data_IF_894517393069
#
_entry.id   IF_894517393069
#
_cell.length_a   1.000
_cell.length_b   1.000
_cell.length_c   1.000
_cell.angle_alpha   90.00
_cell.angle_beta   90.00
_cell.angle_gamma   90.00
#
_symmetry.space_group_name_H-M   'P 1'
#
loop_
_entity.id
_entity.type
_entity.pdbx_description
1 polymer ?
#
# COMPACT_ATOMS: atom_id res chain seq x y z
N UNK A 1 -11.18 -4.49 -9.00
CA UNK A 1 -10.54 -3.77 -7.92
C UNK A 1 -10.12 -4.92 -7.15
N UNK A 2 -10.95 -6.27 -6.55
CA UNK A 2 -10.45 -6.93 -5.53
C UNK A 2 -10.14 -7.77 -5.99
N UNK A 3 -10.14 -8.46 -6.93
CA UNK A 3 -9.18 -9.46 -7.87
C UNK A 3 -7.85 -9.17 -7.98
N UNK A 4 -7.61 -7.91 -8.37
CA UNK A 4 -6.20 -7.83 -8.81
C UNK A 4 -5.22 -7.43 -6.72
N UNK A 5 -6.24 -6.63 -5.99
CA UNK A 5 -5.68 -6.57 -4.77
C UNK A 5 -5.69 -8.17 -4.08
N UNK A 6 -6.12 -8.78 -4.83
CA UNK A 6 -6.11 -10.05 -3.76
C UNK A 6 -5.01 -10.85 -4.20
N UNK A 7 -4.68 -10.47 -5.61
CA UNK A 7 -3.63 -11.35 -6.64
C UNK A 7 -2.27 -10.72 -5.99
N UNK A 8 -2.05 -9.23 -5.73
CA UNK A 8 -1.13 -8.71 -5.14
C UNK A 8 -1.19 -8.60 -3.73
N UNK A 9 -2.06 -8.72 -2.67
CA UNK A 9 -2.33 -9.27 -1.36
C UNK A 9 -1.17 -10.77 -1.01
N UNK A 10 -1.66 -11.58 -2.02
CA UNK A 10 -1.30 -12.92 -2.15
C UNK A 10 -0.25 -12.96 -2.69
N UNK A 11 0.32 -12.64 -3.54
CA UNK A 11 1.82 -12.12 -3.85
C UNK A 11 2.83 -11.89 -3.03
N UNK A 12 2.70 -10.83 -1.91
CA UNK A 12 2.50 -10.30 -0.47
C UNK A 12 2.84 -11.45 0.57
N UNK A 13 1.68 -11.89 0.84
CA UNK A 13 1.87 -12.99 2.01
C UNK A 13 2.66 -14.15 1.59
N UNK A 14 2.63 -14.32 0.31
CA UNK A 14 3.71 -15.83 0.19
C UNK A 14 5.50 -15.25 0.14
N UNK A 15 5.74 -13.93 -0.11
CA UNK A 15 7.02 -13.63 -0.11
C UNK A 15 7.51 -13.05 1.09
N UNK A 16 6.44 -12.40 2.11
CA UNK A 16 7.03 -11.86 3.37
C UNK A 16 6.22 -12.61 4.44
N UNK A 17 5.65 -12.99 4.38
CA UNK A 17 5.16 -14.25 5.31
C UNK A 17 4.18 -13.56 6.58
N UNK A 18 3.63 -12.68 5.69
CA UNK A 18 2.31 -11.73 6.61
C UNK A 18 0.92 -12.17 6.53
N UNK A 19 -0.01 -12.16 7.16
CA UNK A 19 -1.60 -11.80 7.53
C UNK A 19 -1.75 -11.66 6.53
N UNK A 20 -2.73 -12.09 5.39
CA UNK A 20 -3.69 -11.69 4.74
C UNK A 20 -4.58 -10.12 5.23
N UNK A 21 -4.87 -10.38 5.86
CA UNK A 21 -5.38 -9.12 6.38
C UNK A 21 -4.52 -7.76 5.75
N UNK A 22 -3.09 -8.03 6.19
CA UNK A 22 -2.08 -7.06 6.13
C UNK A 22 -1.75 -6.56 4.58
N UNK A 23 -1.97 -7.38 3.91
CA UNK A 23 -1.10 -7.64 2.59
C UNK A 23 -2.29 -7.12 1.66
N UNK A 24 -3.76 -7.21 1.92
CA UNK A 24 -4.92 -6.71 1.25
C UNK A 24 -4.79 -5.29 1.71
N UNK A 25 -4.82 -4.43 3.07
CA UNK A 25 -4.86 -3.49 3.82
C UNK A 25 -3.72 -2.78 2.87
N UNK A 26 -2.54 -3.17 2.69
CA UNK A 26 -1.36 -2.47 2.45
C UNK A 26 -1.38 -2.14 0.62
N UNK A 27 -1.91 -3.00 -0.10
CA UNK A 27 -2.36 -2.93 -1.53
C UNK A 27 -3.40 -1.83 -1.59
N UNK A 28 -4.50 -2.16 -0.58
CA UNK A 28 -5.74 -1.16 -0.59
C UNK A 28 -4.94 0.10 -0.41
N UNK A 29 -4.18 0.66 0.49
CA UNK A 29 -3.46 1.94 0.55
C UNK A 29 -2.73 2.65 -0.59
N UNK A 30 -2.27 1.61 -1.23
CA UNK A 30 -1.11 2.27 -2.35
C UNK A 30 -2.77 2.37 -3.67
N UNK A 31 -3.49 2.03 -3.61
CA UNK A 31 -4.74 2.34 -4.42
C UNK A 31 -5.58 3.69 -4.23
N UNK A 32 -6.10 2.68 -3.07
CA UNK A 32 -7.22 4.30 -2.74
C UNK A 32 -6.67 5.27 -1.92
N UNK A 33 -5.51 5.29 -1.69
CA UNK A 33 -4.74 6.69 -0.51
C UNK A 33 -5.19 6.09 1.49
N UNK A 34 -4.24 7.06 1.49
CA UNK A 34 -4.50 6.62 3.16
C UNK A 34 -5.72 6.80 3.73
N UNK A 35 -6.62 8.06 3.63
CA UNK A 35 -8.06 8.63 4.12
C UNK A 35 -8.84 7.00 3.87
N UNK A 36 -9.04 6.31 2.16
CA UNK A 36 -9.82 5.49 1.83
C UNK A 36 -9.46 4.09 2.72
N UNK A 37 -8.24 4.22 2.46
CA UNK A 37 -7.52 2.56 3.20
C UNK A 37 -8.06 2.59 5.05
N UNK A 38 -7.56 3.35 5.84
CA UNK A 38 -7.82 3.60 7.02
C UNK A 38 -9.59 3.11 7.36
N UNK A 39 -10.16 3.62 6.36
CA UNK A 39 -11.85 3.43 6.19
C UNK A 39 -12.24 1.85 6.04
N UNK A 40 -11.39 1.10 5.35
CA UNK A 40 -11.17 -0.58 5.17
C UNK A 40 -10.51 -1.33 5.71
N UNK A 41 -9.52 -0.67 6.63
CA UNK A 41 -9.14 -1.52 8.02
C UNK A 41 -9.72 -1.14 9.05
N UNK A 42 -10.67 0.05 9.24
CA UNK A 42 -11.61 0.05 10.42
C UNK A 42 -12.34 -1.43 11.13
N UNK A 43 -12.99 -2.37 10.45
CA UNK A 43 -13.27 -3.66 10.86
C UNK A 43 -12.27 -4.64 11.42
N UNK A 44 -11.31 -4.21 10.94
CA UNK A 44 -10.04 -5.46 11.59
C UNK A 44 -9.00 -4.71 12.59
N UNK A 45 -9.07 -3.55 12.86
CA UNK A 45 -8.81 -2.30 13.69
C UNK A 45 -8.39 -3.61 14.56
N UNK A 46 -9.40 -3.82 16.03
CA UNK A 46 -10.10 -4.58 17.01
C UNK A 46 -9.43 -6.15 17.34
N UNK A 47 -8.83 -6.69 15.85
CA UNK A 47 -8.49 -7.63 15.62
C UNK A 47 -6.72 -8.18 15.24
N UNK A 48 -6.57 -6.53 15.14
CA UNK A 48 -4.67 -6.87 14.15
C UNK A 48 -4.24 -6.76 15.75
N UNK A 49 -2.72 -7.21 15.44
CA UNK A 49 -1.67 -7.08 16.45
C UNK A 49 -0.92 -5.65 16.38
N UNK A 50 -0.30 -5.00 17.67
CA UNK A 50 0.63 -3.40 17.46
C UNK A 50 2.02 -3.77 15.84
N UNK A 51 2.08 -4.92 15.80
CA UNK A 51 2.88 -4.99 14.63
C UNK A 51 2.61 -4.74 13.64
N UNK A 52 1.23 -5.46 12.87
CA UNK A 52 0.33 -5.74 12.14
C UNK A 52 0.32 -4.27 11.93
N UNK A 53 -0.68 -3.57 12.25
CA UNK A 53 -0.59 -1.57 12.42
C UNK A 53 0.89 -1.27 11.67
N UNK A 54 1.14 -1.64 12.63
CA UNK A 54 2.50 -0.67 12.42
C UNK A 54 2.98 -0.81 10.88
N UNK A 55 3.11 -2.11 10.51
CA UNK A 55 3.28 -2.19 9.18
C UNK A 55 2.70 -2.31 8.21
N UNK A 56 1.00 -1.63 8.01
CA UNK A 56 0.59 -1.13 7.86
C UNK A 56 0.43 0.22 6.98
N UNK A 57 1.08 0.95 8.56
CA UNK A 57 1.33 2.34 8.41
C UNK A 57 2.78 3.08 7.87
N UNK A 58 3.31 2.11 7.95
CA UNK A 58 4.83 2.46 7.61
C UNK A 58 4.78 2.33 6.07
N UNK A 59 4.32 0.79 5.44
CA UNK A 59 3.51 0.78 4.27
C UNK A 59 3.25 1.82 3.50
N UNK A 60 1.99 2.63 3.85
CA UNK A 60 1.16 3.59 3.48
C UNK A 60 2.30 4.76 3.50
N UNK A 61 2.75 5.46 4.13
CA UNK A 61 4.25 6.02 4.69
C UNK A 61 5.19 6.12 3.17
N UNK A 62 5.60 4.82 3.19
CA UNK A 62 6.61 4.21 2.13
C UNK A 62 6.36 4.40 0.43
N UNK A 63 4.89 4.70 0.50
CA UNK A 63 4.24 4.38 -0.80
C UNK A 63 3.94 5.32 -1.37
N UNK A 64 3.85 5.83 -2.61
CA UNK A 64 3.14 7.66 -3.53
C UNK A 64 2.27 6.77 -4.03
N UNK A 65 1.33 7.61 -3.53
CA UNK A 65 -0.44 6.80 -4.01
C UNK A 65 -0.68 7.43 -5.64
N UNK A 66 -1.48 6.66 -6.42
CA UNK A 66 -1.49 6.64 -7.43
C UNK A 66 -1.79 8.05 -8.30
N UNK A 67 -2.61 8.30 -7.24
CA UNK A 67 -3.64 9.94 -6.95
C UNK A 67 -2.58 10.71 -6.82
N UNK A 68 -1.36 10.97 -6.04
CA UNK A 68 -0.37 11.90 -6.26
C UNK A 68 0.25 11.86 -7.23
N UNK A 69 0.51 10.73 -7.68
CA UNK A 69 1.42 10.05 -8.76
C UNK A 69 1.04 10.98 -9.99
N UNK A 70 0.01 11.07 -9.87
CA UNK A 70 -0.87 11.64 -11.95
C UNK A 70 -0.44 12.96 -11.25
N UNK A 71 -0.87 14.02 -9.91
CA UNK A 71 -0.56 15.02 -9.61
C UNK A 71 1.39 15.14 -10.24
N UNK A 72 2.33 14.71 -9.62
CA UNK A 72 3.49 15.44 -10.03
C UNK A 72 3.69 15.01 -11.79
N UNK A 73 2.87 13.95 -12.50
CA UNK A 73 3.05 13.77 -13.89
C UNK A 73 3.02 15.26 -14.30
N UNK A 74 1.44 15.33 -14.00
CA UNK A 74 0.85 16.94 -14.53
C UNK A 74 1.73 18.20 -14.53
N UNK A 75 2.33 18.28 -13.03
CA UNK A 75 3.68 19.18 -13.10
C UNK A 75 4.90 19.07 -13.66
N UNK A 76 4.97 17.87 -14.56
CA UNK A 76 6.01 17.46 -15.49
C UNK A 76 7.32 17.05 -15.04
N UNK A 77 7.03 16.29 -14.13
CA UNK A 77 8.34 15.50 -13.20
C UNK A 77 8.20 14.13 -14.06
N UNK A 78 9.63 14.06 -14.20
CA UNK A 78 10.12 12.88 -15.13
C UNK A 78 9.75 11.75 -14.22
N UNK A 79 8.29 11.03 -15.28
CA UNK A 79 7.82 9.31 -14.33
C UNK A 79 9.41 8.64 -13.90
N UNK A 80 9.98 8.69 -14.63
CA UNK A 80 11.30 7.51 -14.68
C UNK A 80 12.01 7.67 -12.67
N UNK A 81 11.89 9.07 -12.52
CA UNK A 81 12.21 8.94 -11.01
C UNK A 81 11.54 8.29 -9.90
N UNK A 82 10.20 8.70 -10.54
CA UNK A 82 8.92 8.65 -9.60
C UNK A 82 8.73 6.70 -9.30
N UNK A 83 9.36 6.13 -10.38
CA UNK A 83 8.95 4.88 -10.38
C UNK A 83 10.67 3.88 -9.83
N UNK A 84 11.38 4.35 -10.18
CA UNK A 84 13.07 4.33 -10.36
C UNK A 84 13.25 4.01 -8.29
N UNK A 85 12.32 4.30 -7.34
CA UNK A 85 12.70 4.53 -5.82
C UNK A 85 12.62 2.55 -5.52
N UNK A 86 13.06 2.34 -6.09
CA UNK A 86 13.83 1.07 -5.89
C UNK A 86 15.16 1.00 -4.77
N UNK A 87 15.60 0.53 -3.71
CA UNK A 87 16.51 0.31 -2.89
C UNK A 87 17.92 -0.11 -3.67
N UNK A 88 18.42 1.00 -3.78
CA UNK A 88 19.45 0.98 -4.96
C UNK A 88 20.39 0.29 -3.91
N UNK A 89 20.86 -0.59 -3.84
CA UNK A 89 22.45 -0.67 -3.02
C UNK A 89 23.38 -0.48 -4.37
#
# INVERSE_FOLDING_TARGET
>A
MQKVVEIMARAMAITMATTAAESTSTVACIFLGQPEASLTIKPFLPLMTRSELFAITTAGFASVTADVFAIFVHYGVRVHHCYSCHPCN
#
